data_IF_200726716652
#
_entry.id   IF_200726716652
#
_cell.length_a   1.000
_cell.length_b   1.000
_cell.length_c   1.000
_cell.angle_alpha   90.00
_cell.angle_beta   90.00
_cell.angle_gamma   90.00
#
_symmetry.space_group_name_H-M   'P 1'
#
loop_
_entity.id
_entity.type
_entity.pdbx_description
1 polymer ?
#
# COMPACT_ATOMS: atom_id res chain seq x y z
N UNK A 1 -24.54 24.94 29.87
CA UNK A 1 -23.29 24.44 29.76
C UNK A 1 -22.00 24.58 30.04
N UNK A 2 -20.94 23.95 30.84
CA UNK A 2 -20.04 24.47 31.25
C UNK A 2 -19.18 25.00 29.89
N UNK A 3 -18.50 25.90 29.82
CA UNK A 3 -17.35 26.33 28.96
C UNK A 3 -16.30 24.78 28.19
N UNK A 4 -15.88 23.73 29.47
CA UNK A 4 -15.05 22.66 29.17
C UNK A 4 -15.99 21.52 28.37
N UNK A 5 -17.15 21.53 28.25
CA UNK A 5 -17.84 20.47 27.89
C UNK A 5 -18.55 20.92 26.14
N UNK A 6 -17.93 22.24 25.75
CA UNK A 6 -18.08 22.93 24.81
C UNK A 6 -16.58 22.91 23.68
N UNK A 7 -15.65 22.88 24.70
CA UNK A 7 -13.88 22.67 23.83
C UNK A 7 -14.31 21.00 23.71
N UNK A 8 -14.74 20.35 24.57
CA UNK A 8 -14.28 18.42 24.82
C UNK A 8 -15.35 18.24 23.40
N UNK A 9 -16.45 19.03 23.03
CA UNK A 9 -17.54 18.86 21.86
C UNK A 9 -16.52 18.81 20.69
N UNK A 10 -15.92 20.47 20.74
CA UNK A 10 -15.38 20.66 19.63
C UNK A 10 -14.06 19.70 19.34
N UNK A 11 -13.28 19.42 20.41
CA UNK A 11 -12.24 18.32 20.03
C UNK A 11 -13.05 16.78 19.46
N UNK A 12 -13.48 16.48 19.96
CA UNK A 12 -13.95 15.28 19.88
C UNK A 12 -14.77 15.43 17.94
N UNK A 13 -15.23 16.55 17.83
CA UNK A 13 -15.63 16.28 16.17
C UNK A 13 -14.19 16.68 15.18
N UNK A 14 -13.35 17.38 15.24
CA UNK A 14 -12.05 17.56 15.18
C UNK A 14 -11.65 16.01 14.81
N UNK A 15 -11.76 15.68 15.66
CA UNK A 15 -10.66 13.90 16.01
C UNK A 15 -11.48 12.97 15.03
N UNK A 16 -12.88 13.09 15.23
CA UNK A 16 -13.49 12.25 14.38
C UNK A 16 -13.50 12.81 12.89
N UNK A 17 -13.23 14.01 12.62
CA UNK A 17 -13.52 14.61 10.75
C UNK A 17 -11.67 13.80 10.39
N UNK A 18 -10.98 13.99 11.28
CA UNK A 18 -9.50 13.60 10.96
C UNK A 18 -9.46 11.85 10.80
N UNK A 19 -10.23 11.35 11.74
CA UNK A 19 -9.55 10.16 11.38
C UNK A 19 -10.56 9.46 10.55
N UNK A 20 -11.61 10.26 10.02
CA UNK A 20 -12.63 9.66 8.92
C UNK A 20 -11.89 9.95 7.61
N UNK A 21 -11.03 11.22 7.82
CA UNK A 21 -10.29 11.60 6.45
C UNK A 21 -8.75 10.39 6.22
N UNK A 22 -8.11 10.63 7.51
CA UNK A 22 -7.39 9.66 6.88
C UNK A 22 -8.01 7.99 6.89
N UNK A 23 -8.81 7.41 7.30
CA UNK A 23 -9.72 6.28 6.41
C UNK A 23 -9.82 6.12 4.77
N UNK A 24 -10.34 7.12 4.55
CA UNK A 24 -10.84 7.39 3.33
C UNK A 24 -9.88 7.83 2.06
N UNK A 25 -8.49 8.54 2.75
CA UNK A 25 -7.58 8.99 2.00
C UNK A 25 -6.78 7.61 1.83
N UNK A 26 -6.39 7.02 2.76
CA UNK A 26 -5.25 6.12 2.98
C UNK A 26 -5.72 4.74 1.95
N UNK A 27 -7.26 4.63 2.09
CA UNK A 27 -7.98 3.44 1.23
C UNK A 27 -7.78 3.84 -0.22
N UNK A 28 -8.08 5.08 -0.64
CA UNK A 28 -8.02 4.92 -2.26
C UNK A 28 -6.79 5.43 -2.43
N UNK A 29 -5.69 5.83 -1.12
CA UNK A 29 -3.86 5.11 -1.89
C UNK A 29 -3.82 3.97 -2.16
N UNK A 30 -4.18 3.33 -1.43
CA UNK A 30 -3.99 1.75 -1.30
C UNK A 30 -4.71 1.15 -2.47
N UNK A 31 -5.82 1.77 -3.07
CA UNK A 31 -6.08 0.88 -4.15
C UNK A 31 -5.68 1.31 -5.37
N UNK A 32 -5.65 2.67 -5.51
CA UNK A 32 -4.81 3.14 -6.63
C UNK A 32 -3.36 2.62 -6.95
N UNK A 33 -2.51 2.19 -5.56
CA UNK A 33 -1.07 1.57 -5.71
C UNK A 33 -1.43 -0.12 -6.06
N UNK A 34 -2.77 -0.68 -5.60
CA UNK A 34 -3.08 -1.67 -6.36
C UNK A 34 -3.21 -2.16 -7.53
N UNK A 35 -3.59 -0.92 -7.94
CA UNK A 35 -4.46 -1.58 -9.36
C UNK A 35 -3.52 -1.07 -10.34
N UNK A 36 -2.29 0.00 -10.06
CA UNK A 36 -0.91 0.11 -10.95
C UNK A 36 -0.46 -0.84 -11.06
N UNK A 37 0.06 -1.59 -9.47
CA UNK A 37 0.81 -2.61 -9.50
C UNK A 37 0.26 -4.12 -10.90
N UNK A 38 -1.23 -3.85 -10.76
CA UNK A 38 -1.86 -5.05 -11.46
C UNK A 38 -1.97 -4.88 -12.67
N UNK A 39 -2.36 -3.05 -13.39
CA UNK A 39 -2.31 -2.83 -14.92
C UNK A 39 -0.62 -3.34 -14.86
N UNK A 40 0.62 -3.16 -14.36
CA UNK A 40 1.43 -3.51 -14.95
C UNK A 40 1.98 -4.93 -14.93
N UNK A 41 1.32 -5.57 -14.20
CA UNK A 41 1.79 -6.73 -13.38
C UNK A 41 2.57 -7.82 -14.80
N UNK A 42 2.57 -7.81 -15.93
CA UNK A 42 3.00 -8.74 -16.91
C UNK A 42 4.39 -8.11 -16.82
N UNK A 43 4.72 -7.07 -16.56
CA UNK A 43 5.86 -6.06 -17.01
C UNK A 43 6.69 -6.54 -16.25
N UNK A 44 6.44 -6.89 -14.96
CA UNK A 44 7.16 -7.27 -13.61
C UNK A 44 7.50 -8.87 -13.14
N UNK A 45 6.37 -9.92 -14.43
CA UNK A 45 6.35 -10.86 -14.07
C UNK A 45 5.91 -11.63 -15.36
N UNK A 46 6.91 -12.19 -15.92
CA UNK A 46 6.35 -13.12 -17.01
C UNK A 46 5.35 -14.53 -16.91
N UNK A 47 4.96 -14.54 -17.83
CA UNK A 47 3.87 -16.23 -17.71
C UNK A 47 4.59 -17.42 -17.28
N UNK A 48 5.97 -17.06 -17.85
CA UNK A 48 7.53 -18.21 -17.71
C UNK A 48 8.12 -18.30 -16.19
N UNK A 49 8.05 -16.80 -15.91
CA UNK A 49 8.76 -16.25 -14.59
C UNK A 49 8.94 -17.71 -13.31
N UNK A 50 9.29 -17.65 -12.98
CA UNK A 50 10.02 -18.80 -11.64
C UNK A 50 9.29 -18.11 -10.37
N UNK A 51 8.16 -18.52 -9.87
CA UNK A 51 7.78 -17.80 -8.55
C UNK A 51 8.44 -18.83 -7.47
N UNK A 52 7.97 -18.37 -6.31
CA UNK A 52 9.16 -19.19 -5.14
C UNK A 52 8.24 -18.99 -3.63
N UNK A 53 7.59 -19.25 -2.60
CA UNK A 53 7.06 -18.95 -1.51
C UNK A 53 5.68 -19.07 -1.43
N UNK A 54 5.28 -18.20 -0.50
CA UNK A 54 3.43 -18.15 -0.24
C UNK A 54 2.65 -17.45 -1.25
N UNK A 55 1.82 -17.69 -1.75
CA UNK A 55 1.34 -17.03 -2.84
C UNK A 55 0.54 -16.45 -2.59
N UNK A 56 0.16 -15.99 -0.87
CA UNK A 56 -0.99 -15.26 0.19
C UNK A 56 0.09 -14.05 0.62
N UNK A 57 1.48 -14.31 0.27
CA UNK A 57 2.43 -13.28 0.79
C UNK A 57 1.45 -11.90 0.72
N UNK A 58 1.45 -10.92 1.57
CA UNK A 58 1.33 -9.45 1.86
C UNK A 58 2.22 -8.74 0.97
N UNK A 59 3.42 -9.04 0.64
CA UNK A 59 4.78 -8.49 -0.37
C UNK A 59 4.81 -9.44 -1.25
N UNK A 60 4.82 -8.40 -2.49
CA UNK A 60 6.24 -9.96 -3.89
C UNK A 60 7.77 -9.51 -3.96
N UNK A 61 8.57 -9.63 -3.70
CA UNK A 61 9.33 -9.26 -4.29
C UNK A 61 10.03 -9.98 -5.50
N UNK A 62 10.11 -8.63 -6.76
CA UNK A 62 10.41 -9.52 -8.18
C UNK A 62 11.93 -8.78 -8.36
N UNK A 63 12.61 -10.01 -8.43
CA UNK A 63 14.08 -9.97 -8.76
C UNK A 63 14.08 -9.52 -10.49
N UNK A 64 14.69 -8.61 -10.90
CA UNK A 64 15.14 -8.25 -12.38
C UNK A 64 16.46 -9.14 -12.50
N UNK A 65 16.75 -9.88 -13.41
CA UNK A 65 18.23 -10.99 -13.24
C UNK A 65 18.35 -10.91 -14.46
N UNK A 66 19.86 -10.34 -14.32
CA UNK A 66 20.46 -10.51 -15.85
C UNK A 66 21.87 -11.56 -15.76
N UNK A 67 21.94 -12.72 -16.88
CA UNK A 67 22.47 -13.77 -16.79
C UNK A 67 23.89 -13.29 -16.87
N UNK A 68 24.10 -12.16 -17.53
CA UNK A 68 25.68 -11.21 -18.04
C UNK A 68 25.86 -10.36 -16.84
N UNK A 69 25.21 -10.03 -16.11
CA UNK A 69 25.40 -9.22 -15.16
C UNK A 69 26.07 -9.53 -13.73
N UNK A 70 27.55 -8.96 -14.16
CA UNK A 70 28.25 -9.45 -12.98
C UNK A 70 27.90 -8.80 -11.46
N UNK A 71 27.51 -8.06 -11.39
CA UNK A 71 26.92 -7.83 -10.08
C UNK A 71 25.41 -8.79 -9.83
N UNK A 72 25.22 -9.28 -10.33
CA UNK A 72 23.65 -10.36 -10.06
C UNK A 72 24.23 -11.37 -9.99
N UNK A 73 25.92 -12.00 -10.23
CA UNK A 73 26.20 -13.25 -9.83
C UNK A 73 25.90 -13.59 -8.62
N UNK A 74 25.65 -14.23 -8.13
CA UNK A 74 25.43 -14.96 -6.92
C UNK A 74 26.26 -15.78 -6.20
#
# INVERSE_FOLDING_TARGET
>A
MSRKWMVLATVAVVVLAFAAGVVVFTGRTNQEVTAAAQTHSDALVRPHSPIYGNPAAKVTIVEFFDPSCEACRA
#
